data_IF_525845271192
#
_entry.id   IF_525845271192
#
_cell.length_a   1.000
_cell.length_b   1.000
_cell.length_c   1.000
_cell.angle_alpha   90.00
_cell.angle_beta   90.00
_cell.angle_gamma   90.00
#
_symmetry.space_group_name_H-M   'P 1'
#
loop_
_entity.id
_entity.type
_entity.pdbx_description
1 polymer ?
#
# COMPACT_ATOMS: atom_id res chain seq x y z
N UNK A 1 -2.58 -18.68 2.74
CA UNK A 1 -2.27 -18.11 1.53
C UNK A 1 -3.18 -18.05 0.07
N UNK A 2 -4.11 -17.31 -0.01
CA UNK A 2 -4.98 -17.49 -0.73
C UNK A 2 -5.18 -15.94 -1.62
N UNK A 3 -4.04 -15.41 -2.49
CA UNK A 3 -4.55 -14.42 -4.07
C UNK A 3 -5.74 -14.88 -4.57
N UNK A 4 -7.02 -14.17 -4.67
CA UNK A 4 -7.83 -15.24 -5.08
C UNK A 4 -7.88 -14.18 -6.37
N UNK A 5 -8.61 -14.35 -7.37
CA UNK A 5 -9.02 -13.44 -8.51
C UNK A 5 -10.80 -14.16 -8.43
N UNK A 6 -11.41 -12.92 -8.08
CA UNK A 6 -13.10 -13.60 -8.04
C UNK A 6 -13.34 -14.68 -9.36
N UNK A 7 -14.33 -15.64 -8.53
CA UNK A 7 -15.62 -16.09 -8.43
C UNK A 7 -16.78 -15.81 -8.39
N UNK A 8 -18.19 -15.11 -8.37
CA UNK A 8 -19.16 -15.14 -7.96
C UNK A 8 -20.25 -16.49 -6.98
N UNK A 9 -20.44 -15.75 -5.81
CA UNK A 9 -21.69 -17.04 -5.64
C UNK A 9 -21.69 -17.94 -5.07
N UNK A 10 -21.61 -17.79 -3.56
CA UNK A 10 -22.95 -18.38 -2.43
C UNK A 10 -22.92 -18.70 -1.20
N UNK A 11 -23.40 -18.42 -0.72
CA UNK A 11 -23.53 -18.79 0.70
C UNK A 11 -23.37 -19.71 1.87
N UNK A 12 -22.30 -19.40 2.37
CA UNK A 12 -22.68 -20.54 4.12
C UNK A 12 -21.62 -19.72 5.00
N UNK A 13 -22.73 -19.68 6.06
CA UNK A 13 -21.73 -19.13 7.42
C UNK A 13 -21.70 -20.70 8.11
N UNK A 14 -20.58 -19.82 8.53
CA UNK A 14 -20.04 -20.66 9.56
C UNK A 14 -18.46 -20.23 10.33
N UNK A 15 -19.04 -19.65 11.23
CA UNK A 15 -18.31 -19.38 12.34
C UNK A 15 -16.68 -19.26 12.67
N UNK A 16 -16.16 -18.07 12.66
CA UNK A 16 -14.69 -16.80 13.51
C UNK A 16 -13.76 -17.94 13.06
N UNK A 17 -13.27 -17.73 11.59
CA UNK A 17 -11.89 -17.72 10.90
C UNK A 17 -11.95 -16.25 10.68
N UNK A 18 -11.57 -15.16 11.31
CA UNK A 18 -10.85 -13.25 11.15
C UNK A 18 -9.83 -13.97 10.23
N UNK A 19 -10.48 -14.17 8.34
CA UNK A 19 -9.53 -14.10 7.20
C UNK A 19 -8.96 -12.48 7.00
N UNK A 20 -7.48 -12.75 7.66
CA UNK A 20 -6.91 -11.47 7.53
C UNK A 20 -6.52 -11.55 5.77
N UNK A 21 -7.50 -10.74 4.93
CA UNK A 21 -7.44 -10.69 3.49
C UNK A 21 -7.00 -9.36 3.03
N UNK A 22 -5.59 -9.16 2.59
CA UNK A 22 -5.33 -7.90 1.63
C UNK A 22 -6.18 -8.36 0.38
N UNK A 23 -6.75 -7.70 -0.48
CA UNK A 23 -6.77 -7.26 -1.67
C UNK A 23 -5.90 -6.54 -2.77
N UNK A 24 -5.20 -7.09 -3.15
CA UNK A 24 -4.16 -6.35 -4.44
C UNK A 24 -4.35 -6.41 -5.65
N UNK A 25 -5.20 -4.74 -6.05
CA UNK A 25 -5.11 -4.51 -7.39
C UNK A 25 -4.23 -3.54 -8.18
N UNK A 26 -3.83 -3.86 -8.82
CA UNK A 26 -3.09 -3.27 -10.67
C UNK A 26 -3.88 -2.35 -11.47
N UNK A 27 -4.18 -1.33 -10.82
CA UNK A 27 -5.14 -0.37 -11.77
C UNK A 27 -4.64 0.22 -12.84
N UNK A 28 -3.18 0.68 -13.04
CA UNK A 28 -2.65 1.11 -14.26
C UNK A 28 -1.38 0.57 -14.16
N UNK A 29 -0.71 0.21 -15.24
CA UNK A 29 0.45 -0.60 -15.47
C UNK A 29 1.04 0.17 -16.96
N UNK A 30 0.43 0.95 -17.40
CA UNK A 30 1.47 2.02 -18.62
C UNK A 30 2.10 2.68 -17.97
N UNK A 31 3.13 2.98 -18.77
CA UNK A 31 4.17 3.84 -18.39
C UNK A 31 4.34 5.53 -19.56
N UNK A 32 4.02 6.33 -18.99
CA UNK A 32 4.02 7.89 -19.71
C UNK A 32 3.12 7.88 -20.79
N UNK A 33 2.91 6.63 -21.88
CA UNK A 33 1.45 6.89 -22.30
C UNK A 33 0.31 6.15 -22.24
N UNK A 34 -0.84 6.70 -21.79
CA UNK A 34 -2.32 6.15 -21.43
C UNK A 34 -2.28 5.15 -22.63
N UNK A 35 -3.04 3.72 -22.67
CA UNK A 35 -3.27 3.10 -24.03
C UNK A 35 -5.22 2.63 -24.01
N UNK A 36 -5.95 2.84 -24.47
CA UNK A 36 -7.08 1.87 -24.75
C UNK A 36 -6.57 1.15 -23.82
N UNK A 37 -7.71 0.77 -22.64
CA UNK A 37 -8.38 -0.28 -21.89
C UNK A 37 -6.72 -0.38 -20.57
N UNK A 38 -5.63 0.21 -20.85
CA UNK A 38 -4.30 0.12 -19.90
C UNK A 38 -4.46 1.65 -19.54
N UNK A 39 -4.15 2.25 -18.75
CA UNK A 39 -3.86 2.87 -17.59
C UNK A 39 -2.84 3.43 -17.00
N UNK A 40 -2.36 4.61 -16.58
CA UNK A 40 -1.19 4.72 -16.22
C UNK A 40 -1.18 4.33 -15.21
N UNK A 41 -0.24 4.17 -14.38
CA UNK A 41 0.58 3.89 -13.03
C UNK A 41 -0.42 3.85 -11.85
N UNK A 42 -1.01 3.11 -11.26
CA UNK A 42 -1.76 2.79 -9.44
C UNK A 42 -1.82 1.87 -9.84
N UNK A 43 -1.85 1.39 -8.30
CA UNK A 43 -2.41 0.45 -7.17
C UNK A 43 -2.59 0.48 -5.91
N UNK A 44 -4.13 -0.31 -6.10
CA UNK A 44 -4.95 -0.37 -5.35
C UNK A 44 -4.79 -1.31 -4.15
N UNK A 45 -4.52 -1.16 -2.80
CA UNK A 45 -5.04 -2.36 -1.82
C UNK A 45 -6.04 -1.89 -0.96
N UNK A 46 -7.02 -2.99 -0.67
CA UNK A 46 -7.87 -2.75 0.18
C UNK A 46 -8.01 -3.99 1.22
N UNK A 47 -8.10 -3.47 2.73
CA UNK A 47 -7.92 -4.41 3.96
C UNK A 47 -8.80 -3.65 5.12
N UNK A 48 -9.66 -4.47 5.31
CA UNK A 48 -10.59 -3.77 6.81
C UNK A 48 -11.65 -2.99 6.55
N UNK A 49 -12.08 -2.47 5.22
CA UNK A 49 -12.84 -1.15 4.91
C UNK A 49 -12.06 -0.14 4.43
N UNK A 50 -11.24 -0.31 4.68
CA UNK A 50 -10.34 1.38 4.22
C UNK A 50 -9.63 0.41 3.11
N UNK A 51 -8.81 1.41 1.77
CA UNK A 51 -8.28 1.55 0.53
C UNK A 51 -6.71 1.98 0.78
N UNK A 52 -6.21 1.94 0.59
CA UNK A 52 -4.98 2.72 0.14
C UNK A 52 -4.64 2.73 -1.50
N UNK A 53 -3.98 4.01 -1.85
CA UNK A 53 -3.79 3.98 -2.83
C UNK A 53 -2.14 3.92 -3.21
N UNK A 54 -1.60 3.37 -4.02
CA UNK A 54 -0.24 3.89 -4.42
C UNK A 54 -0.01 4.54 -5.91
N UNK A 55 0.51 5.85 -5.76
CA UNK A 55 0.28 6.32 -7.22
C UNK A 55 -0.87 6.61 -7.98
N UNK A 56 -1.42 7.82 -8.57
CA UNK A 56 -2.76 8.17 -9.26
C UNK A 56 -2.09 8.16 -10.42
N UNK A 57 -2.04 7.89 -11.45
CA UNK A 57 -1.48 8.02 -12.88
C UNK A 57 -3.15 8.14 -13.87
N UNK A 58 -3.28 9.05 -15.11
CA UNK A 58 -4.44 9.17 -15.94
C UNK A 58 -5.51 7.95 -16.15
N UNK A 59 -6.35 7.82 -15.49
CA UNK A 59 -7.37 7.12 -16.29
C UNK A 59 -7.48 6.03 -14.82
N UNK A 60 -7.23 6.30 -13.47
CA UNK A 60 -6.88 5.21 -12.16
C UNK A 60 -8.48 5.54 -11.58
N UNK A 61 -9.42 7.00 -11.72
CA UNK A 61 -10.70 6.64 -11.83
C UNK A 61 -11.56 6.16 -12.15
N UNK A 62 -10.99 5.99 -13.49
CA UNK A 62 -12.31 4.66 -14.59
C UNK A 62 -11.56 3.35 -14.41
N UNK A 63 -10.21 2.87 -14.16
CA UNK A 63 -10.03 1.82 -13.47
C UNK A 63 -10.55 1.37 -12.02
N UNK A 64 -10.84 2.06 -11.63
CA UNK A 64 -11.38 2.31 -10.22
C UNK A 64 -12.73 1.32 -10.87
N UNK A 65 -13.36 1.91 -11.51
CA UNK A 65 -15.17 1.84 -11.45
C UNK A 65 -15.22 0.31 -12.61
N UNK A 66 -14.29 0.21 -13.24
CA UNK A 66 -13.97 -1.01 -13.96
C UNK A 66 -13.53 -2.17 -13.15
N UNK A 67 -13.30 -2.42 -12.24
CA UNK A 67 -12.85 -3.49 -11.48
C UNK A 67 -14.36 -3.59 -10.38
N UNK A 68 -15.32 -2.29 -10.65
CA UNK A 68 -16.68 -2.50 -9.32
C UNK A 68 -16.05 -1.99 -8.24
N UNK A 69 -14.64 -1.08 -7.86
CA UNK A 69 -14.44 -0.88 -6.48
C UNK A 69 -15.06 0.65 -6.52
N UNK A 70 -15.12 0.86 -4.71
CA UNK A 70 -15.46 2.54 -4.57
C UNK A 70 -14.27 3.30 -4.30
N UNK A 71 -14.88 4.63 -4.59
CA UNK A 71 -13.54 5.74 -4.34
C UNK A 71 -14.20 5.91 -2.76
N UNK A 72 -14.80 6.29 -1.98
CA UNK A 72 -15.09 6.71 -0.29
C UNK A 72 -14.45 5.49 0.34
N UNK A 73 -13.61 4.42 0.12
CA UNK A 73 -13.30 3.99 1.22
C UNK A 73 -11.52 3.94 0.76
N UNK A 74 -11.14 5.04 -0.28
CA UNK A 74 -9.47 5.24 -0.02
C UNK A 74 -9.37 6.59 1.15
N UNK A 75 -8.52 6.12 2.30
CA UNK A 75 -8.12 6.52 2.96
C UNK A 75 -6.52 7.24 3.10
N UNK A 76 -5.82 6.55 2.15
CA UNK A 76 -4.61 6.55 1.98
C UNK A 76 -4.08 6.63 0.53
N UNK A 77 -3.22 7.90 -0.23
CA UNK A 77 -2.97 7.68 -0.95
C UNK A 77 -1.15 8.14 -0.88
N UNK A 78 -0.44 7.02 -1.18
CA UNK A 78 0.79 6.92 -1.12
C UNK A 78 1.47 7.95 -2.66
N UNK A 79 2.37 8.18 -2.51
CA UNK A 79 3.39 8.68 -4.30
C UNK A 79 4.77 8.38 -3.98
N UNK A 80 5.04 7.62 -4.85
CA UNK A 80 6.25 7.30 -5.08
C UNK A 80 7.32 8.15 -5.82
N UNK A 81 6.84 9.19 -6.57
CA UNK A 81 7.55 10.69 -6.78
C UNK A 81 6.48 11.48 -7.52
N UNK A 82 6.98 12.32 -8.38
CA UNK A 82 6.33 13.50 -9.10
C UNK A 82 6.00 13.34 -10.46
N UNK A 83 6.63 12.55 -11.11
CA UNK A 83 6.17 12.33 -12.55
C UNK A 83 4.86 12.51 -13.02
N UNK A 84 4.05 12.74 -14.42
CA UNK A 84 3.18 12.93 -14.52
C UNK A 84 2.45 12.10 -14.61
N UNK A 85 3.08 10.92 -15.46
CA UNK A 85 2.34 9.39 -14.93
C UNK A 85 1.97 9.05 -13.80
N UNK A 86 2.18 9.23 -12.27
CA UNK A 86 2.20 8.77 -11.58
C UNK A 86 1.18 9.40 -10.86
N UNK A 87 0.88 10.86 -10.72
CA UNK A 87 0.18 11.94 -9.80
C UNK A 87 -1.09 12.25 -11.26
N UNK A 88 -1.14 12.34 -12.86
CA UNK A 88 -1.86 12.86 -13.35
C UNK A 88 -2.94 12.79 -13.01
N UNK A 89 -3.53 11.64 -12.77
CA UNK A 89 -5.17 11.42 -12.24
C UNK A 89 -5.29 11.55 -10.85
N UNK A 90 -4.77 12.57 -10.44
CA UNK A 90 -4.94 12.81 -8.86
C UNK A 90 -6.73 14.46 -8.86
N UNK A 91 -6.42 15.02 -9.74
CA UNK A 91 -7.73 15.84 -9.96
C UNK A 91 -8.99 15.41 -9.64
N UNK A 92 -9.07 14.00 -11.35
CA UNK A 92 -10.20 13.25 -11.13
C UNK A 92 -10.41 12.75 -9.90
N UNK A 93 -9.61 11.82 -9.52
CA UNK A 93 -10.05 10.91 -8.40
C UNK A 93 -10.59 11.75 -7.17
N UNK A 94 -10.05 12.78 -6.56
CA UNK A 94 -10.35 13.95 -5.63
C UNK A 94 -11.81 14.32 -6.45
N UNK A 95 -12.02 14.82 -7.41
CA UNK A 95 -13.53 14.87 -7.47
C UNK A 95 -14.55 14.06 -7.75
N UNK A 96 -14.18 12.49 -8.02
CA UNK A 96 -15.00 11.55 -8.04
C UNK A 96 -15.13 11.06 -6.53
N UNK A 97 -13.89 11.35 -5.46
CA UNK A 97 -14.41 10.87 -4.48
C UNK A 97 -15.32 11.43 -3.53
N UNK A 98 -14.96 13.31 -3.82
CA UNK A 98 -16.02 14.33 -3.17
C UNK A 98 -17.12 13.80 -3.99
N UNK A 99 -17.60 13.42 -4.89
CA UNK A 99 -18.78 13.01 -5.49
C UNK A 99 -19.37 12.10 -4.74
N UNK A 100 -18.55 10.94 -4.56
CA UNK A 100 -18.89 10.04 -3.97
C UNK A 100 -19.25 10.26 -2.39
N UNK A 101 -19.14 11.17 -1.98
CA UNK A 101 -19.91 11.74 -0.13
C UNK A 101 -18.99 11.44 0.47
N UNK A 102 -17.66 11.32 0.43
CA UNK A 102 -17.06 11.36 0.89
C UNK A 102 -16.40 12.08 2.09
N UNK A 103 -16.78 12.45 3.53
CA UNK A 103 -16.19 13.74 4.07
C UNK A 103 -15.13 13.17 5.32
N UNK A 104 -14.47 12.20 5.46
CA UNK A 104 -13.32 11.61 5.83
C UNK A 104 -12.15 11.93 5.65
N UNK A 105 -11.72 12.47 6.43
CA UNK A 105 -9.92 13.03 6.01
C UNK A 105 -9.22 11.59 5.07
N UNK A 106 -8.48 12.10 3.91
CA UNK A 106 -8.29 11.65 3.13
C UNK A 106 -6.63 12.00 3.70
N UNK A 107 -6.12 10.78 3.69
CA UNK A 107 -4.06 11.12 4.34
C UNK A 107 -3.40 10.86 2.76
N UNK A 108 -2.62 11.80 2.37
CA UNK A 108 -1.57 11.75 1.24
C UNK A 108 -0.09 11.76 1.82
N UNK A 109 1.08 10.61 1.56
CA UNK A 109 1.89 10.61 1.71
C UNK A 109 2.67 10.53 0.51
N UNK A 110 4.19 11.09 0.79
CA UNK A 110 4.83 11.42 -0.33
C UNK A 110 6.49 11.70 -0.14
N UNK A 111 7.09 12.14 -1.11
CA UNK A 111 8.51 12.66 -0.87
C UNK A 111 8.49 14.38 -0.55
N UNK A 112 9.27 15.01 0.19
CA UNK A 112 9.42 16.22 -0.17
C UNK A 112 8.78 17.15 -1.20
N UNK A 113 7.92 18.13 -0.46
CA UNK A 113 7.40 19.30 -1.77
C UNK A 113 6.00 18.52 -2.29
N UNK A 114 5.14 17.36 -1.48
CA UNK A 114 3.91 16.60 -1.51
C UNK A 114 2.83 17.54 -1.29
N UNK A 115 2.39 18.70 -0.57
CA UNK A 115 2.06 19.62 -0.24
C UNK A 115 2.05 20.38 -1.26
N UNK A 116 2.42 21.19 -2.02
CA UNK A 116 3.27 21.91 -3.07
C UNK A 116 2.53 21.72 -4.38
N UNK A 117 3.32 20.18 -4.58
CA UNK A 117 2.51 19.63 -6.18
C UNK A 117 0.82 19.53 -6.22
N UNK A 118 0.45 18.63 -5.02
CA UNK A 118 -0.77 18.79 -4.78
C UNK A 118 -1.85 19.94 -4.47
N UNK A 119 -1.61 20.69 -4.19
CA UNK A 119 -2.01 22.01 -3.97
C UNK A 119 -2.23 22.81 -5.45
N UNK A 120 -1.09 22.58 -6.07
CA UNK A 120 -0.61 23.17 -7.81
C UNK A 120 -2.04 22.14 -8.18
N UNK A 121 -1.82 21.01 -8.67
CA UNK A 121 -2.88 19.89 -9.15
C UNK A 121 -4.81 20.24 -8.43
N UNK A 122 -4.71 20.65 -7.19
CA UNK A 122 -6.17 21.19 -6.92
C UNK A 122 -6.76 22.45 -7.71
N UNK A 123 -5.84 23.38 -7.91
CA UNK A 123 -5.92 24.79 -8.50
C UNK A 123 -7.49 24.49 -9.57
N UNK A 124 -7.47 23.68 -10.20
CA UNK A 124 -8.60 23.19 -10.75
C UNK A 124 -9.66 22.16 -10.14
N UNK A 125 -9.73 21.86 -8.88
CA UNK A 125 -10.80 21.72 -7.73
C UNK A 125 -10.30 22.11 -6.51
N UNK A 126 -10.40 23.30 -6.22
CA UNK A 126 -10.35 24.08 -4.51
C UNK A 126 -11.26 23.36 -3.96
N UNK A 127 -12.35 23.34 -3.97
CA UNK A 127 -13.30 22.64 -2.62
C UNK A 127 -13.59 21.38 -2.99
N UNK A 128 -13.24 20.44 -1.87
CA UNK A 128 -13.20 19.09 -1.21
C UNK A 128 -14.31 18.91 -0.27
N UNK A 129 -14.96 18.40 0.01
CA UNK A 129 -15.75 17.76 1.17
C UNK A 129 -15.37 17.08 2.23
N UNK A 130 -13.70 17.12 2.39
CA UNK A 130 -13.02 16.33 3.32
C UNK A 130 -11.84 17.13 2.70
N UNK A 131 -11.38 17.13 4.56
CA UNK A 131 -9.74 17.14 4.32
C UNK A 131 -8.60 16.54 3.97
N UNK A 132 -7.68 17.31 3.28
CA UNK A 132 -6.24 16.15 3.11
C UNK A 132 -5.21 16.71 4.36
N UNK A 133 -4.62 15.83 4.80
CA UNK A 133 -3.79 15.73 5.46
C UNK A 133 -2.32 15.35 4.61
N UNK A 134 -1.09 15.86 4.87
CA UNK A 134 0.00 15.80 4.25
C UNK A 134 0.91 14.95 5.28
N UNK A 135 1.61 13.69 4.69
CA UNK A 135 2.66 13.31 5.46
C UNK A 135 4.06 13.21 4.37
N UNK A 136 4.81 14.18 4.53
CA UNK A 136 5.86 14.20 3.67
C UNK A 136 7.15 13.50 4.28
N UNK A 137 7.76 12.66 2.84
CA UNK A 137 8.57 12.21 3.40
C UNK A 137 10.47 12.82 3.51
N UNK A 138 10.92 12.69 4.25
CA UNK A 138 12.41 13.93 4.55
C UNK A 138 13.63 13.11 4.23
N UNK A 139 13.35 11.91 5.24
CA UNK A 139 14.45 10.83 5.59
C UNK A 139 14.58 9.61 4.63
N UNK A 140 15.51 8.83 4.24
CA UNK A 140 16.13 8.11 3.36
C UNK A 140 14.84 6.54 3.58
N UNK A 141 14.29 6.86 4.83
CA UNK A 141 13.23 5.52 5.03
C UNK A 141 12.37 6.31 6.21
N UNK A 142 11.25 5.99 5.85
CA UNK A 142 10.28 6.11 6.97
C UNK A 142 9.25 4.90 7.52
N UNK A 143 9.11 5.18 8.60
CA UNK A 143 7.74 3.98 8.83
C UNK A 143 6.96 4.87 9.33
N UNK A 144 5.24 4.64 8.83
CA UNK A 144 4.30 5.24 9.69
C UNK A 144 2.98 3.99 9.03
N UNK A 145 2.03 4.28 10.74
CA UNK A 145 1.04 3.17 11.29
C UNK A 145 -0.57 3.72 10.71
N UNK A 146 -1.11 3.67 10.06
CA UNK A 146 -2.09 4.41 9.68
C UNK A 146 -3.86 3.19 9.22
N UNK A 147 -4.46 3.01 9.78
CA UNK A 147 -5.73 2.12 9.59
C UNK A 147 -5.64 0.87 9.23
N UNK A 148 -4.84 0.65 10.26
CA UNK A 148 -4.30 -1.34 10.06
C UNK A 148 -3.06 -1.33 9.24
N UNK A 149 -2.67 -0.77 8.01
CA UNK A 149 -1.75 -0.17 7.90
C UNK A 149 -0.13 -0.42 8.25
N UNK A 150 0.79 -0.98 8.58
CA UNK A 150 2.67 -0.43 8.37
C UNK A 150 2.84 -0.12 7.20
N UNK A 151 3.40 1.11 6.84
CA UNK A 151 3.86 1.67 5.77
C UNK A 151 5.26 1.69 5.70
N UNK A 152 6.55 1.19 5.34
CA UNK A 152 7.64 1.44 5.10
C UNK A 152 7.88 1.72 3.78
N UNK A 153 8.35 2.89 3.57
CA UNK A 153 9.13 3.90 2.65
C UNK A 153 10.19 3.64 2.76
N UNK A 154 10.91 3.89 1.54
CA UNK A 154 12.41 3.43 0.95
C UNK A 154 12.84 4.32 0.09
N UNK A 155 13.93 4.65 0.00
CA UNK A 155 14.54 5.52 -1.23
C UNK A 155 14.46 4.62 -2.30
N UNK A 156 14.88 5.13 -3.44
CA UNK A 156 15.63 4.40 -4.60
C UNK A 156 16.34 5.60 -5.17
N UNK A 157 16.97 4.62 -6.41
CA UNK A 157 17.37 5.32 -7.53
C UNK A 157 16.86 5.75 -8.43
N UNK A 158 16.10 6.78 -8.54
CA UNK A 158 15.75 7.38 -9.78
C UNK A 158 16.19 8.94 -10.30
N UNK A 159 15.73 9.30 -11.04
CA UNK A 159 16.38 10.54 -11.88
C UNK A 159 15.70 11.84 -10.97
N UNK A 160 14.33 11.31 -10.26
CA UNK A 160 13.85 12.35 -9.28
C UNK A 160 13.61 11.64 -7.48
N UNK A 161 13.69 12.41 -6.74
CA UNK A 161 13.53 12.02 -5.48
C UNK A 161 12.38 10.72 -5.79
N UNK A 162 12.47 9.82 -4.85
CA UNK A 162 11.77 8.91 -5.58
C UNK A 162 11.84 7.62 -4.54
N UNK A 163 10.99 6.79 -3.75
CA UNK A 163 10.44 5.94 -3.17
C UNK A 163 9.35 4.85 -3.45
N UNK A 164 9.97 3.39 -2.95
CA UNK A 164 9.15 2.47 -2.53
C UNK A 164 8.40 2.10 -1.24
N UNK A 165 7.31 1.45 -1.40
CA UNK A 165 6.29 1.49 -0.43
C UNK A 165 6.31 -0.40 -0.21
N UNK A 166 6.74 -0.84 0.84
CA UNK A 166 6.28 -2.14 2.11
C UNK A 166 5.00 -1.90 2.36
N UNK A 167 4.10 -2.54 2.42
CA UNK A 167 2.99 -2.48 3.25
C UNK A 167 2.19 -4.13 3.98
N UNK A 168 2.33 -3.94 5.33
CA UNK A 168 2.39 -4.86 6.07
C UNK A 168 1.46 -4.47 6.62
N UNK A 169 0.29 -5.89 6.54
CA UNK A 169 -0.77 -6.28 8.00
C UNK A 169 -0.50 -7.34 8.64
N UNK A 170 -0.16 -6.36 9.97
CA UNK A 170 0.76 -7.14 10.98
C UNK A 170 -0.42 -8.00 11.50
N UNK A 171 0.23 -9.02 12.26
CA UNK A 171 -1.31 -10.24 12.91
C UNK A 171 -0.55 -10.17 14.24
N UNK A 172 -1.65 -9.57 15.10
CA UNK A 172 -1.05 -10.13 16.79
C UNK A 172 -1.32 -11.61 17.27
N UNK A 173 -0.26 -12.31 18.11
CA UNK A 173 -0.27 -13.32 18.74
C UNK A 173 -2.13 -14.06 18.96
N UNK A 174 -2.27 -15.10 19.27
CA UNK A 174 -3.82 -15.54 19.57
C UNK A 174 -3.83 -15.01 21.20
N UNK A 175 -5.15 -14.70 20.96
CA UNK A 175 -5.02 -14.35 22.72
C UNK A 175 -5.68 -15.45 23.38
N UNK A 176 -4.93 -15.93 24.38
CA UNK A 176 -4.81 -16.57 25.54
C UNK A 176 -5.95 -16.34 26.78
N UNK A 177 -6.89 -17.28 26.83
CA UNK A 177 -8.03 -17.04 27.68
C UNK A 177 -7.22 -18.02 29.08
N UNK A 178 -6.47 -18.71 28.92
CA UNK A 178 -5.55 -19.26 30.03
C UNK A 178 -5.03 -18.09 30.75
N UNK A 179 -4.02 -17.53 29.96
CA UNK A 179 -3.31 -16.55 30.64
C UNK A 179 -4.12 -14.89 31.06
N UNK A 180 -5.10 -14.96 30.79
CA UNK A 180 -6.01 -14.04 30.94
C UNK A 180 -6.68 -14.06 32.57
N UNK A 181 -6.84 -15.68 32.46
CA UNK A 181 -7.26 -16.25 33.50
C UNK A 181 -6.18 -15.92 34.80
N UNK A 182 -5.33 -17.03 34.52
CA UNK A 182 -3.78 -16.70 35.54
C UNK A 182 -3.48 -15.59 36.02
N UNK A 183 -3.51 -14.55 35.08
CA UNK A 183 -3.26 -12.98 35.77
C UNK A 183 -4.61 -12.32 36.09
N UNK A 184 -5.58 -13.01 36.72
CA UNK A 184 -6.64 -12.44 36.69
C UNK A 184 -7.46 -11.48 36.30
N UNK A 185 -7.13 -10.74 34.45
CA UNK A 185 -7.19 -10.16 33.81
C UNK A 185 -8.85 -9.88 33.89
N UNK A 186 -9.64 -8.84 33.87
CA UNK A 186 -11.27 -8.76 33.81
C UNK A 186 -11.19 -8.89 32.54
N UNK A 187 -12.48 -9.57 32.26
CA UNK A 187 -13.17 -10.26 31.01
C UNK A 187 -13.64 -8.62 29.89
N UNK A 188 -13.65 -7.95 30.65
CA UNK A 188 -13.94 -6.40 30.17
C UNK A 188 -12.65 -6.01 29.54
N UNK A 189 -11.59 -6.08 29.85
CA UNK A 189 -10.45 -5.57 28.99
C UNK A 189 -9.88 -6.38 27.99
N UNK A 190 -10.27 -7.89 27.63
CA UNK A 190 -9.97 -8.86 26.87
C UNK A 190 -9.51 -8.33 25.18
N UNK A 191 -11.20 -7.48 25.20
CA UNK A 191 -11.16 -6.77 23.75
C UNK A 191 -9.99 -6.33 23.35
N UNK A 192 -10.28 -5.17 24.29
CA UNK A 192 -8.69 -4.50 23.95
C UNK A 192 -7.31 -4.28 23.95
N UNK A 193 -7.00 -5.57 25.15
CA UNK A 193 -5.73 -6.16 24.83
C UNK A 193 -5.32 -6.66 23.63
N UNK A 194 -6.84 -7.80 22.69
CA UNK A 194 -6.41 -8.34 22.38
C UNK A 194 -6.28 -7.60 20.93
N UNK A 195 -6.55 -6.44 20.93
CA UNK A 195 -6.66 -5.02 19.58
C UNK A 195 -4.96 -4.67 19.77
N UNK A 196 -3.96 -4.77 20.84
CA UNK A 196 -3.46 -4.60 21.18
C UNK A 196 -2.95 -2.65 21.91
N UNK A 197 -4.41 -2.80 22.75
CA UNK A 197 -4.23 -1.29 23.73
C UNK A 197 -3.82 -2.08 24.93
N UNK A 198 -3.02 -1.27 25.45
CA UNK A 198 -2.60 -0.77 26.53
C UNK A 198 -3.69 -0.49 28.09
N UNK A 199 -3.91 -1.16 29.00
CA UNK A 199 -4.81 -0.32 30.02
C UNK A 199 -4.46 -0.04 31.27
N UNK A 200 -4.89 0.53 31.59
CA UNK A 200 -4.13 1.28 32.91
C UNK A 200 -5.49 1.65 33.79
N UNK A 201 -5.75 0.81 34.94
CA UNK A 201 -7.06 1.16 36.20
C UNK A 201 -7.01 1.78 36.85
N UNK A 202 -7.88 2.73 37.17
CA UNK A 202 -8.11 3.06 38.55
C UNK A 202 -7.14 2.97 39.94
N UNK A 203 -7.06 1.61 39.67
CA UNK A 203 -7.01 1.06 41.35
C UNK A 203 -5.52 1.21 40.72
N UNK A 204 -4.88 1.91 39.86
CA UNK A 204 -2.90 1.10 39.40
C UNK A 204 -2.68 0.05 38.66
N UNK A 205 -3.68 -0.84 38.44
CA UNK A 205 -2.89 -2.14 37.44
C UNK A 205 -2.82 -1.73 35.97
N UNK A 206 -2.03 -2.02 35.58
CA UNK A 206 -1.47 -1.91 34.28
C UNK A 206 -1.38 -3.20 33.55
N UNK A 207 -2.38 -3.35 32.32
CA UNK A 207 -2.22 -4.34 31.80
C UNK A 207 -1.67 -4.19 29.82
N UNK A 208 -1.28 -5.43 29.53
CA UNK A 208 -0.49 -5.08 28.28
C UNK A 208 -0.75 -5.90 27.21
N UNK A 209 -0.93 -6.17 26.05
CA UNK A 209 -0.98 -6.74 24.95
C UNK A 209 -0.04 -7.98 25.43
N UNK A 210 1.25 -8.09 25.39
CA UNK A 210 2.05 -9.62 25.32
C UNK A 210 1.66 -10.50 27.01
N UNK A 211 0.74 -9.93 27.68
CA UNK A 211 0.51 -10.27 28.80
C UNK A 211 -0.35 -11.58 28.75
N UNK A 212 -1.23 -11.41 27.43
CA UNK A 212 -1.88 -12.44 26.60
C UNK A 212 -2.15 -12.67 25.63
N UNK A 213 -1.79 -12.19 24.57
CA UNK A 213 -1.00 -12.20 23.11
C UNK A 213 -0.16 -13.41 23.21
N UNK A 214 -0.18 -14.68 22.13
CA UNK A 214 1.36 -15.42 21.88
C UNK A 214 1.73 -14.75 20.97
N UNK A 215 2.69 -15.78 20.46
CA UNK A 215 3.64 -15.29 19.40
C UNK A 215 3.01 -14.52 18.58
N UNK A 216 3.57 -13.26 17.92
CA UNK A 216 2.75 -12.45 16.61
C UNK A 216 3.12 -13.53 15.23
N UNK A 217 1.44 -13.66 14.67
CA UNK A 217 1.88 -14.41 13.64
C UNK A 217 2.01 -14.47 12.34
N UNK A 218 2.55 -14.72 11.66
CA UNK A 218 3.15 -14.37 10.28
C UNK A 218 1.96 -13.56 9.16
N UNK A 219 2.05 -12.14 9.02
CA UNK A 219 1.12 -10.98 8.71
C UNK A 219 1.40 -11.16 7.19
N UNK A 220 0.79 -10.23 6.16
CA UNK A 220 1.00 -10.24 5.11
C UNK A 220 1.74 -8.91 5.06
N UNK A 221 2.48 -9.07 3.82
CA UNK A 221 4.00 -8.15 3.34
C UNK A 221 3.60 -7.73 1.60
N UNK A 222 3.39 -7.01 1.10
CA UNK A 222 3.48 -6.55 -0.24
C UNK A 222 4.02 -4.96 -0.23
N UNK A 223 5.00 -5.83 -0.95
CA UNK A 223 6.00 -4.48 -1.82
C UNK A 223 6.27 -3.92 -3.38
N UNK A 224 6.04 -2.29 -3.30
CA UNK A 224 5.73 -1.68 -4.23
C UNK A 224 6.93 -0.77 -5.01
N UNK A 225 7.59 -1.13 -5.79
CA UNK A 225 8.45 -0.28 -6.06
C UNK A 225 8.43 -0.27 -7.49
N UNK A 226 8.51 1.41 -8.21
CA UNK A 226 8.36 1.36 -9.77
C UNK A 226 9.94 2.41 -9.79
N UNK A 227 9.79 2.82 -10.97
CA UNK A 227 11.09 3.88 -10.99
C UNK A 227 11.82 3.37 -10.60
N UNK A 228 12.99 3.00 -11.06
CA UNK A 228 14.44 2.46 -9.96
C UNK A 228 15.20 1.89 -10.58
N UNK A 229 16.61 1.87 -10.70
CA UNK A 229 17.53 1.18 -10.71
C UNK A 229 17.73 0.14 -9.49
N UNK A 230 17.93 -1.16 -9.89
CA UNK A 230 18.19 -2.01 -8.29
C UNK A 230 18.92 -1.13 -7.36
N UNK A 231 18.31 -1.28 -6.38
CA UNK A 231 18.94 -1.31 -4.85
C UNK A 231 19.06 -2.27 -4.21
N UNK A 232 20.10 -1.89 -3.05
CA UNK A 232 20.00 -2.99 -1.81
C UNK A 232 18.95 -2.44 -0.69
N UNK A 233 18.82 -0.95 -0.80
CA UNK A 233 17.35 -1.20 -0.17
C UNK A 233 15.76 -1.07 -0.88
N UNK A 234 16.04 -1.65 -1.95
CA UNK A 234 14.73 -2.32 -2.25
C UNK A 234 15.02 -3.90 -2.44
N UNK A 235 16.24 -5.04 -1.84
CA UNK A 235 15.57 -6.07 -1.80
C UNK A 235 15.95 -6.08 -0.41
N UNK A 236 16.30 -5.68 0.51
CA UNK A 236 16.27 -5.36 1.77
C UNK A 236 14.65 -4.88 2.18
N UNK A 237 14.54 -4.28 1.81
CA UNK A 237 12.53 -4.01 1.87
C UNK A 237 11.41 -4.84 1.54
N UNK A 238 12.26 -5.19 0.61
CA UNK A 238 11.72 -7.00 -0.22
C UNK A 238 11.71 -7.87 0.37
N UNK A 239 12.73 -7.98 1.06
CA UNK A 239 12.60 -9.30 1.62
C UNK A 239 11.49 -9.97 2.78
N UNK A 240 11.63 -11.32 2.46
CA UNK A 240 10.44 -12.45 2.74
C UNK A 240 8.64 -11.70 2.20
N UNK A 241 8.53 -10.40 1.02
CA UNK A 241 7.52 -10.07 0.82
C UNK A 241 6.85 -11.36 0.28
N UNK A 242 5.18 -11.40 0.70
CA UNK A 242 4.45 -12.68 0.06
C UNK A 242 4.11 -12.07 -1.59
N UNK A 243 4.35 -11.04 -1.58
CA UNK A 243 3.75 -10.34 -3.28
C UNK A 243 5.33 -9.03 -3.32
N UNK A 244 6.16 -8.92 -4.34
CA UNK A 244 6.71 -7.78 -4.90
C UNK A 244 6.08 -7.27 -6.28
N UNK A 245 5.62 -6.11 -6.20
CA UNK A 245 5.11 -5.68 -7.65
C UNK A 245 6.35 -4.70 -7.93
N UNK A 246 6.79 -5.03 -9.37
CA UNK A 246 8.05 -3.95 -9.33
C UNK A 246 8.30 -3.56 -11.18
N UNK A 247 8.87 -2.53 -11.13
CA UNK A 247 8.64 -2.50 -12.53
C UNK A 247 9.28 -3.47 -13.63
N UNK A 248 9.03 -3.32 -14.91
CA UNK A 248 10.05 -4.25 -15.65
C UNK A 248 9.55 -3.63 -16.72
N UNK A 249 10.07 -2.35 -17.22
CA UNK A 249 10.17 -1.69 -18.31
C UNK A 249 10.97 -2.35 -19.86
N UNK A 250 11.86 -3.00 -19.41
CA UNK A 250 12.14 -3.40 -20.50
C UNK A 250 12.34 -4.85 -20.26
N UNK A 251 11.63 -5.98 -21.57
CA UNK A 251 11.46 -7.46 -21.68
C UNK A 251 13.17 -7.56 -21.87
N UNK A 252 14.13 -7.04 -22.98
CA UNK A 252 14.96 -7.51 -23.87
C UNK A 252 16.40 -6.78 -23.01
N UNK A 253 16.75 -7.77 -22.84
CA UNK A 253 18.72 -7.95 -22.27
C UNK A 253 19.16 -6.73 -23.16
N UNK A 254 19.28 -6.71 -24.33
CA UNK A 254 19.82 -6.07 -24.90
C UNK A 254 19.55 -4.44 -24.41
N UNK A 255 18.64 -3.72 -23.79
CA UNK A 255 17.67 -2.11 -23.40
C UNK A 255 18.79 -2.15 -22.30
N UNK A 256 19.47 -2.43 -21.48
CA UNK A 256 19.62 -2.36 -19.86
C UNK A 256 20.96 -1.12 -20.53
N UNK A 257 21.61 -0.92 -21.37
CA UNK A 257 21.82 0.22 -21.28
C UNK A 257 21.10 1.77 -21.34
N UNK A 258 19.27 1.12 -22.11
CA UNK A 258 18.60 2.34 -22.01
C UNK A 258 17.86 2.71 -20.55
N UNK A 259 17.72 1.05 -20.00
CA UNK A 259 17.33 0.92 -18.61
C UNK A 259 18.09 1.72 -17.48
N UNK A 260 19.47 1.86 -17.83
CA UNK A 260 20.81 2.59 -16.94
C UNK A 260 20.44 3.66 -17.43
N UNK A 261 20.69 4.56 -18.80
CA UNK A 261 20.43 5.97 -18.55
C UNK A 261 18.82 6.54 -18.16
N UNK A 262 17.88 5.97 -18.19
CA UNK A 262 17.08 6.29 -17.82
C UNK A 262 16.27 6.13 -16.26
N UNK A 263 17.01 5.13 -15.48
CA UNK A 263 16.94 4.74 -14.15
C UNK A 263 15.66 3.86 -14.60
N UNK A 264 15.56 3.25 -15.12
CA UNK A 264 14.36 2.03 -15.14
C UNK A 264 15.27 0.43 -14.61
N UNK A 265 14.82 -0.38 -14.55
CA UNK A 265 14.91 -1.89 -14.01
C UNK A 265 14.78 -2.35 -16.05
N UNK A 266 15.23 -3.60 -16.25
CA UNK A 266 14.86 -4.30 -16.77
C UNK A 266 14.10 -5.81 -16.44
N UNK A 267 13.02 -6.18 -16.35
CA UNK A 267 12.50 -7.73 -16.17
C UNK A 267 13.23 -8.09 -15.63
N UNK A 268 14.67 -8.62 -16.15
CA UNK A 268 16.07 -9.37 -15.60
C UNK A 268 16.59 -8.79 -14.46
N UNK A 269 16.44 -7.93 -14.41
CA UNK A 269 17.19 -6.66 -13.36
C UNK A 269 16.00 -7.32 -11.64
N UNK A 270 14.23 -7.10 -12.00
CA UNK A 270 13.73 -7.44 -11.15
C UNK A 270 13.59 -8.67 -10.60
N UNK A 271 13.50 -9.60 -11.73
CA UNK A 271 13.50 -11.46 -11.15
C UNK A 271 14.71 -11.11 -10.32
N UNK A 272 15.79 -10.66 -10.62
CA UNK A 272 16.91 -10.83 -9.55
C UNK A 272 17.03 -10.29 -8.37
N UNK A 273 16.16 -8.83 -8.32
CA UNK A 273 15.95 -8.61 -7.48
C UNK A 273 14.76 -9.19 -6.22
N UNK A 274 13.72 -10.09 -6.73
CA UNK A 274 12.48 -11.06 -6.14
C UNK A 274 13.54 -12.09 -5.79
N UNK A 275 14.53 -12.47 -6.46
CA UNK A 275 15.53 -13.84 -5.87
C UNK A 275 16.20 -13.49 -5.00
N UNK A 276 16.74 -12.58 -4.90
CA UNK A 276 17.30 -11.77 -3.81
C UNK A 276 16.50 -11.59 -2.58
N UNK A 277 15.56 -10.91 -2.54
CA UNK A 277 14.90 -10.77 -1.62
C UNK A 277 13.93 -12.06 -1.12
N UNK A 278 13.83 -13.20 -2.02
CA UNK A 278 13.17 -14.42 -1.21
C UNK A 278 11.86 -13.87 -1.57
N UNK A 279 11.04 -13.28 -2.84
CA UNK A 279 9.71 -13.04 -2.21
C UNK A 279 8.82 -14.75 -2.74
N UNK A 280 7.45 -14.72 -2.50
CA UNK A 280 6.96 -15.47 -2.47
C UNK A 280 6.70 -15.75 -3.85
N UNK A 281 5.70 -14.34 -4.18
CA UNK A 281 5.66 -13.72 -5.77
C UNK A 281 6.12 -12.78 -6.32
N UNK A 282 6.12 -12.40 -7.42
CA UNK A 282 6.40 -11.03 -8.34
C UNK A 282 5.67 -10.88 -9.20
N UNK A 283 5.12 -9.82 -9.18
CA UNK A 283 4.11 -9.28 -10.46
C UNK A 283 5.02 -7.87 -10.66
N UNK A 284 5.23 -7.88 -12.21
CA UNK A 284 5.66 -6.68 -12.93
C UNK A 284 4.45 -5.64 -13.43
N UNK A 285 4.94 -4.46 -13.32
CA UNK A 285 4.13 -3.25 -13.68
C UNK A 285 4.82 -2.34 -14.57
N UNK A 286 4.65 -1.17 -15.08
CA UNK A 286 5.25 -0.42 -16.30
C UNK A 286 5.97 -0.84 -17.61
N UNK A 287 5.42 -1.59 -17.90
CA UNK A 287 6.19 -1.66 -19.41
C UNK A 287 5.71 -1.02 -20.69
N UNK A 288 6.71 -0.92 -21.56
CA UNK A 288 6.51 0.01 -22.61
C UNK A 288 5.67 -1.15 -23.67
N UNK A 289 5.06 -0.38 -24.67
CA UNK A 289 4.07 -0.72 -25.27
C UNK A 289 4.54 -1.43 -26.70
N UNK A 290 6.04 -1.67 -26.97
CA UNK A 290 6.70 -1.99 -27.83
C UNK A 290 6.99 -3.76 -27.33
#
# INVERSE_FOLDING_TARGET
>A
SKILSSPVGSDFASQNKEDYMLDVCLLGTAGMMPLPHRWLTASLMRYNGSSLLIDCGEGTQIAIKEKGWTFKPIDVICFTHYHADHISGLPGLLLSMGNAERTEPLTMIGPKGLERVVGALRMIAPELPFEIRYIEIMEPEADIEINGYHIHAFRVNHNITCYGYTVEIRRAGRFSVEHAKEREIPQKYWNRLQKGEEIETEDGAHYTPDMVLGAARKGIKVTYCTDTRPTESLVASAKNSDLLICEGMYAEKEKIAKAKQYKHMTFYEAAEVAKKAEVAEMRSEEHTSE
#
